data_IF_297768902890
#
_entry.id   IF_297768902890
#
_cell.length_a   1.000
_cell.length_b   1.000
_cell.length_c   1.000
_cell.angle_alpha   90.00
_cell.angle_beta   90.00
_cell.angle_gamma   90.00
#
_symmetry.space_group_name_H-M   'P 1'
#
loop_
_entity.id
_entity.type
_entity.pdbx_description
1 polymer ?
#
# COMPACT_ATOMS: atom_id res chain seq x y z
N UNK A 1 -12.65 2.43 25.63
CA UNK A 1 -11.58 3.19 24.56
C UNK A 1 -12.73 2.28 23.26
N UNK A 2 -12.98 3.01 22.50
CA UNK A 2 -13.70 2.43 21.19
C UNK A 2 -13.41 1.70 20.19
N UNK A 3 -13.40 0.30 20.55
CA UNK A 3 -12.64 -0.77 19.66
C UNK A 3 -12.92 -1.09 18.21
N UNK A 4 -14.14 -0.51 17.92
CA UNK A 4 -14.63 -0.60 16.70
C UNK A 4 -15.17 0.47 15.65
N UNK A 5 -14.50 1.11 14.62
CA UNK A 5 -14.58 2.41 14.04
C UNK A 5 -15.99 1.40 12.99
N UNK A 6 -17.00 2.13 12.68
CA UNK A 6 -17.99 1.67 11.75
C UNK A 6 -17.52 1.81 10.30
N UNK A 7 -18.33 1.33 9.50
CA UNK A 7 -17.60 1.12 7.87
C UNK A 7 -17.52 2.25 7.24
N UNK A 8 -18.60 3.75 7.84
CA UNK A 8 -18.32 5.04 7.37
C UNK A 8 -17.08 5.96 8.21
N UNK A 9 -17.00 5.54 9.47
CA UNK A 9 -15.50 6.28 10.05
C UNK A 9 -14.07 5.57 9.56
N UNK A 10 -13.92 4.85 8.89
CA UNK A 10 -12.67 4.32 8.35
C UNK A 10 -13.14 5.04 6.80
N UNK A 11 -12.18 5.33 6.33
CA UNK A 11 -11.85 5.89 4.15
C UNK A 11 -11.70 4.73 3.82
N UNK A 12 -12.84 4.35 3.06
CA UNK A 12 -12.39 3.36 2.17
C UNK A 12 -10.70 2.70 2.00
N UNK A 13 -10.54 3.76 1.69
CA UNK A 13 -8.57 3.35 0.77
C UNK A 13 -8.12 3.23 2.30
N UNK A 14 -8.34 3.29 3.18
CA UNK A 14 -7.42 3.15 4.52
C UNK A 14 -6.88 1.99 4.70
N UNK A 15 -7.40 0.83 4.04
CA UNK A 15 -6.59 -0.84 4.00
C UNK A 15 -5.69 -0.60 2.79
N UNK A 16 -5.58 0.47 1.72
CA UNK A 16 -4.14 0.56 1.17
C UNK A 16 -2.97 0.94 1.89
N UNK A 17 -3.15 1.57 3.24
CA UNK A 17 -1.81 1.89 3.63
C UNK A 17 -0.97 2.91 2.99
N UNK A 18 0.07 2.51 2.70
CA UNK A 18 1.59 3.34 2.18
C UNK A 18 0.88 2.94 0.49
N UNK A 19 0.21 2.33 -0.09
CA UNK A 19 -0.08 2.30 -1.33
C UNK A 19 -0.98 3.21 -1.96
N UNK A 20 -1.82 4.20 -0.85
CA UNK A 20 -2.74 4.90 -1.77
C UNK A 20 -1.66 6.40 -2.14
N UNK A 21 -0.83 6.50 -1.96
CA UNK A 21 0.23 7.51 -2.74
C UNK A 21 0.42 6.98 -4.12
N UNK A 22 0.57 5.49 -4.50
CA UNK A 22 1.03 4.81 -5.74
C UNK A 22 -0.28 4.87 -6.55
N UNK A 23 -1.21 4.54 -6.02
CA UNK A 23 -2.20 4.45 -7.19
C UNK A 23 -3.26 5.86 -6.86
N UNK A 24 -2.96 6.66 -6.21
CA UNK A 24 -3.29 8.46 -6.87
C UNK A 24 -2.07 8.63 -7.77
N UNK A 25 -0.95 8.64 -7.65
CA UNK A 25 0.06 8.71 -8.54
C UNK A 25 -0.18 8.12 -9.98
N UNK A 26 -0.61 6.97 -10.48
CA UNK A 26 -1.35 5.87 -10.97
C UNK A 26 -2.27 6.71 -11.59
N UNK A 27 -3.12 6.93 -10.93
CA UNK A 27 -4.30 7.53 -11.58
C UNK A 27 -4.02 8.83 -12.20
N UNK A 28 -3.29 10.09 -11.53
CA UNK A 28 -3.14 10.95 -12.11
C UNK A 28 -2.22 11.01 -13.41
N UNK A 29 -1.39 9.83 -13.74
CA UNK A 29 -0.94 9.68 -14.57
C UNK A 29 -1.35 9.07 -15.93
N UNK A 30 -2.50 8.23 -15.36
CA UNK A 30 -3.30 7.53 -16.19
C UNK A 30 -4.42 8.80 -16.96
N UNK A 31 -4.97 9.37 -15.98
CA UNK A 31 -5.37 10.47 -16.26
C UNK A 31 -5.01 11.27 -17.29
N UNK A 32 -3.71 11.59 -17.03
CA UNK A 32 -2.65 12.65 -18.23
C UNK A 32 -2.72 11.70 -19.56
N UNK A 33 -2.45 10.68 -19.50
CA UNK A 33 -2.35 9.59 -20.56
C UNK A 33 -3.19 9.60 -21.46
N UNK A 34 -4.19 9.65 -21.00
CA UNK A 34 -5.73 9.74 -21.38
C UNK A 34 -6.51 10.79 -21.72
N UNK A 35 -5.91 12.15 -21.25
CA UNK A 35 -6.30 13.52 -21.92
C UNK A 35 -6.15 13.64 -23.08
N UNK A 36 -5.69 12.98 -24.13
CA UNK A 36 -5.43 13.64 -25.27
C UNK A 36 -6.32 12.28 -26.08
N UNK A 37 -6.95 11.70 -25.50
CA UNK A 37 -7.78 10.46 -25.75
C UNK A 37 -9.56 10.69 -25.64
N UNK A 38 -9.27 11.62 -24.74
CA UNK A 38 -10.74 11.89 -24.63
C UNK A 38 -11.11 13.85 -25.06
N UNK A 39 -9.83 14.78 -24.94
CA UNK A 39 -9.99 15.88 -25.56
C UNK A 39 -9.45 15.98 -26.75
N UNK A 40 -10.00 15.88 -27.81
CA UNK A 40 -10.01 16.12 -29.21
C UNK A 40 -9.04 16.76 -29.88
N UNK A 41 -8.21 17.15 -29.95
CA UNK A 41 -7.12 18.07 -30.33
C UNK A 41 -6.43 17.71 -31.37
N UNK A 42 -6.72 18.00 -32.41
CA UNK A 42 -6.21 17.44 -34.10
C UNK A 42 -4.91 17.35 -34.28
N UNK A 43 -4.22 17.47 -33.68
CA UNK A 43 -2.87 17.76 -33.88
C UNK A 43 -1.80 16.86 -32.53
N UNK A 44 -2.42 16.44 -31.85
CA UNK A 44 -2.15 15.53 -30.67
C UNK A 44 -1.03 14.41 -31.15
N UNK A 45 -0.06 14.32 -31.90
CA UNK A 45 0.84 13.38 -32.42
C UNK A 45 0.99 12.65 -31.30
N UNK A 46 0.40 11.05 -31.20
CA UNK A 46 0.49 10.02 -29.50
C UNK A 46 2.61 10.34 -29.91
N UNK A 47 2.50 11.00 -28.45
CA UNK A 47 3.86 10.80 -27.85
C UNK A 47 4.01 9.52 -27.29
N UNK A 48 5.15 8.84 -28.67
CA UNK A 48 5.65 6.98 -28.31
C UNK A 48 6.41 7.62 -26.91
N UNK A 49 6.45 8.03 -26.07
CA UNK A 49 7.66 8.52 -25.20
C UNK A 49 6.64 7.92 -24.09
N UNK A 50 5.36 8.34 -24.01
CA UNK A 50 4.70 8.09 -23.58
C UNK A 50 3.79 6.82 -22.76
N UNK A 51 4.10 6.04 -24.15
CA UNK A 51 3.15 4.82 -24.27
C UNK A 51 4.65 3.98 -23.80
N UNK A 52 6.24 3.87 -23.75
CA UNK A 52 6.49 3.35 -23.49
C UNK A 52 7.14 3.53 -22.47
N UNK A 53 6.81 4.46 -21.72
CA UNK A 53 6.89 4.80 -20.30
C UNK A 53 6.07 4.00 -18.99
N UNK A 54 4.94 4.51 -19.92
CA UNK A 54 3.84 3.54 -19.07
C UNK A 54 4.29 1.99 -18.62
N UNK A 55 4.50 0.95 -19.55
CA UNK A 55 4.57 -0.46 -18.97
C UNK A 55 5.65 -0.32 -17.72
N UNK A 56 7.00 0.62 -17.77
CA UNK A 56 7.75 0.76 -16.65
C UNK A 56 7.31 1.18 -15.27
N UNK A 57 6.52 2.02 -15.41
CA UNK A 57 5.72 2.45 -14.06
C UNK A 57 4.80 1.26 -13.89
N UNK A 58 4.25 0.42 -14.33
CA UNK A 58 3.52 -0.84 -13.86
C UNK A 58 4.34 -2.00 -13.24
N UNK A 59 5.61 -1.87 -13.94
CA UNK A 59 6.35 -2.80 -13.85
C UNK A 59 7.22 -1.97 -11.68
N UNK A 60 7.17 -1.12 -11.80
CA UNK A 60 7.71 -0.85 -10.49
C UNK A 60 6.27 -1.35 -9.69
N UNK A 61 5.18 -0.59 -10.01
CA UNK A 61 4.23 -1.05 -8.90
C UNK A 61 4.21 -2.97 -8.64
N UNK A 62 4.16 -3.38 -9.93
CA UNK A 62 4.24 -5.11 -9.66
C UNK A 62 5.28 -5.08 -8.40
N UNK A 63 6.30 -5.23 -9.05
CA UNK A 63 7.57 -5.59 -8.45
C UNK A 63 7.66 -5.12 -7.13
N UNK A 64 7.37 -3.50 -6.15
CA UNK A 64 7.11 -3.34 -5.11
C UNK A 64 5.68 -4.21 -5.00
N UNK A 65 4.54 -4.50 -5.13
CA UNK A 65 3.80 -5.17 -4.39
C UNK A 65 3.94 -6.96 -4.35
N UNK A 66 4.94 -7.31 -5.45
CA UNK A 66 5.59 -8.62 -5.25
C UNK A 66 6.83 -8.59 -3.97
N UNK A 67 7.40 -7.60 -3.83
CA UNK A 67 8.15 -7.62 -3.00
C UNK A 67 7.87 -7.88 -1.35
N UNK A 68 6.42 -6.65 -1.02
CA UNK A 68 5.92 -6.56 -0.03
C UNK A 68 5.37 -8.06 0.49
N UNK A 69 4.59 -8.17 -0.80
CA UNK A 69 4.07 -9.74 -0.35
C UNK A 69 5.09 -11.31 -0.25
N UNK A 70 6.23 -10.77 -0.36
CA UNK A 70 7.30 -11.94 -0.72
C UNK A 70 7.84 -12.17 0.66
N UNK A 71 8.09 -10.75 1.53
CA UNK A 71 8.60 -10.46 2.83
C UNK A 71 7.43 -10.90 3.76
N UNK A 72 6.23 -10.21 3.92
CA UNK A 72 5.04 -10.94 4.68
C UNK A 72 4.93 -11.98 4.45
N UNK A 73 5.04 -12.74 3.36
CA UNK A 73 5.01 -14.51 3.51
C UNK A 73 5.93 -15.33 4.08
N UNK A 74 7.26 -14.50 4.25
CA UNK A 74 8.67 -14.91 4.92
C UNK A 74 8.20 -14.50 6.29
N UNK A 75 7.27 -13.48 6.69
CA UNK A 75 7.99 -13.45 8.25
C UNK A 75 6.31 -14.50 9.00
N UNK A 76 5.74 -14.42 8.47
CA UNK A 76 4.38 -15.07 9.02
C UNK A 76 4.99 -16.82 9.32
N UNK A 77 6.15 -17.07 7.78
CA UNK A 77 6.55 -18.58 8.05
C UNK A 77 7.70 -18.41 8.90
N UNK A 78 8.43 -17.10 9.41
CA UNK A 78 9.80 -17.10 10.17
C UNK A 78 9.52 -17.47 11.51
N UNK A 79 10.69 -18.23 12.03
CA UNK A 79 10.46 -19.25 13.66
C UNK A 79 10.40 -17.45 14.73
N UNK A 80 10.73 -16.54 13.74
CA UNK A 80 10.66 -15.18 14.65
C UNK A 80 9.29 -14.77 14.77
N UNK A 81 8.67 -15.38 15.40
CA UNK A 81 7.23 -14.84 15.33
C UNK A 81 6.58 -14.03 16.22
N UNK A 82 6.04 -13.01 15.66
CA UNK A 82 5.37 -12.07 16.88
C UNK A 82 4.47 -12.53 17.69
N UNK A 83 4.67 -13.23 19.19
CA UNK A 83 3.86 -13.82 19.71
C UNK A 83 3.21 -13.00 20.60
N UNK A 84 1.90 -12.84 20.49
CA UNK A 84 0.74 -12.10 21.67
C UNK A 84 0.48 -12.89 22.58
N UNK A 85 2.01 -12.61 23.78
CA UNK A 85 1.99 -13.12 24.53
C UNK A 85 1.47 -12.45 25.91
N UNK A 86 0.52 -12.81 26.30
CA UNK A 86 0.23 -11.80 27.55
C UNK A 86 1.63 -11.59 28.39
N UNK A 87 1.77 -10.36 28.86
CA UNK A 87 2.40 -9.81 29.87
C UNK A 87 2.30 -10.84 31.57
N UNK A 88 2.83 -11.61 31.10
CA UNK A 88 3.10 -12.16 32.66
C UNK A 88 4.16 -11.28 34.20
N UNK A 89 3.37 -11.11 34.50
CA UNK A 89 4.09 -10.13 35.80
C UNK A 89 3.97 -11.15 36.91
N UNK A 90 5.48 -11.86 36.54
CA UNK A 90 6.09 -12.44 37.79
C UNK A 90 6.24 -11.36 38.90
N UNK A 91 4.92 -10.86 39.47
CA UNK A 91 5.08 -9.86 40.79
C UNK A 91 5.73 -10.52 42.03
N UNK A 92 7.62 -10.13 41.31
CA UNK A 92 8.29 -10.58 43.04
C UNK A 92 7.56 -9.91 44.02
N UNK A 93 7.27 -9.73 45.41
CA UNK A 93 6.64 -9.10 45.83
C UNK A 93 8.10 -9.39 46.99
N UNK A 94 8.74 -7.81 46.80
CA UNK A 94 10.01 -7.58 47.84
C UNK A 94 9.01 -6.58 48.85
N UNK A 95 8.51 -6.98 49.74
CA UNK A 95 8.11 -6.42 50.80
C UNK A 95 9.30 -7.22 51.96
N UNK A 96 10.40 -7.42 51.97
CA UNK A 96 11.04 -7.97 53.03
C UNK A 96 10.91 -7.24 54.52
N UNK A 97 10.21 -7.03 55.58
CA UNK A 97 10.55 -6.36 57.13
C UNK A 97 11.81 -5.65 57.29
#
# INVERSE_FOLDING_TARGET
MASKPGIITEWPWKRLGKFKGYTTYCWLHLCWIVSPLFFEDDSTKWDWSYFLTSPFLFWKVIHNQLRISYSRFRTSKSKNKILDKPIDFNQVDIENN
#
